data_IF_147131102963
#
_entry.id   IF_147131102963
#
_cell.length_a   1.000
_cell.length_b   1.000
_cell.length_c   1.000
_cell.angle_alpha   90.00
_cell.angle_beta   90.00
_cell.angle_gamma   90.00
#
_symmetry.space_group_name_H-M   'P 1'
#
loop_
_entity.id
_entity.type
_entity.pdbx_description
1 polymer ?
#
# COMPACT_ATOMS: atom_id res chain seq x y z
N UNK A 1 -43.22 8.51 17.43
CA UNK A 1 -41.70 8.45 18.22
C UNK A 1 -41.36 6.72 17.69
N UNK A 2 -41.81 5.82 17.95
CA UNK A 2 -41.61 4.77 17.45
C UNK A 2 -41.31 4.25 15.98
N UNK A 3 -41.61 5.06 15.07
CA UNK A 3 -40.99 4.98 13.69
C UNK A 3 -39.82 5.27 13.47
N UNK A 4 -39.12 6.37 13.96
CA UNK A 4 -38.22 6.69 14.10
C UNK A 4 -36.27 6.33 14.45
N UNK A 5 -37.30 5.40 15.75
CA UNK A 5 -36.67 4.29 16.43
C UNK A 5 -36.07 3.21 15.36
N UNK A 6 -37.15 3.02 14.55
CA UNK A 6 -36.90 1.84 14.16
C UNK A 6 -36.29 1.77 12.56
N UNK A 7 -36.07 3.64 12.10
CA UNK A 7 -35.11 3.72 10.74
C UNK A 7 -34.13 3.78 11.22
N UNK A 8 -33.58 4.37 12.65
CA UNK A 8 -32.15 4.44 13.40
C UNK A 8 -31.56 3.35 13.51
N UNK A 9 -32.43 2.09 14.00
CA UNK A 9 -31.59 0.87 13.95
C UNK A 9 -31.67 -0.21 12.11
N UNK A 10 -32.31 0.11 11.42
CA UNK A 10 -32.18 -0.22 10.28
C UNK A 10 -31.25 0.28 9.14
N UNK A 11 -30.81 1.62 9.96
CA UNK A 11 -29.61 2.23 9.54
C UNK A 11 -28.15 1.62 9.92
N UNK A 12 -28.00 1.05 11.18
CA UNK A 12 -26.93 0.58 11.63
C UNK A 12 -26.40 -1.25 11.37
N UNK A 13 -27.54 -1.98 10.20
CA UNK A 13 -26.99 -2.69 9.99
C UNK A 13 -26.26 -3.30 9.00
N UNK A 14 -25.59 -2.69 8.58
CA UNK A 14 -24.62 -2.73 7.01
C UNK A 14 -23.56 -1.95 7.71
N UNK A 15 -22.99 -2.30 9.04
CA UNK A 15 -21.70 -2.19 9.16
C UNK A 15 -20.98 -3.60 9.25
N UNK A 16 -20.11 -3.29 7.93
CA UNK A 16 -19.06 -4.42 7.95
C UNK A 16 -17.97 -4.24 9.05
N UNK A 17 -18.21 -5.63 9.92
CA UNK A 17 -17.76 -6.03 10.95
C UNK A 17 -15.82 -5.66 10.62
N UNK A 18 -15.51 -4.61 11.75
CA UNK A 18 -14.42 -4.57 11.38
C UNK A 18 -13.04 -5.65 11.30
N UNK A 19 -13.03 -6.90 11.93
CA UNK A 19 -12.23 -7.92 12.26
C UNK A 19 -12.14 -8.76 10.84
N UNK A 20 -13.04 -8.35 9.44
CA UNK A 20 -13.32 -8.97 8.01
C UNK A 20 -12.37 -7.62 7.06
N UNK A 21 -12.24 -6.87 7.26
CA UNK A 21 -11.52 -5.66 6.48
C UNK A 21 -9.95 -5.34 6.94
N UNK A 22 -9.90 -5.26 8.47
CA UNK A 22 -9.14 -4.90 8.68
C UNK A 22 -7.77 -5.08 8.65
N UNK A 23 -7.57 -7.11 9.11
CA UNK A 23 -6.38 -7.45 8.91
C UNK A 23 -6.12 -7.81 7.42
N UNK A 24 -7.22 -8.02 6.72
CA UNK A 24 -6.91 -8.35 5.06
C UNK A 24 -6.35 -7.01 4.26
N UNK A 25 -6.40 -5.50 4.86
CA UNK A 25 -6.24 -3.96 4.32
C UNK A 25 -4.30 -4.20 4.97
N UNK A 26 -4.25 -3.73 5.91
CA UNK A 26 -2.55 -4.13 6.65
C UNK A 26 -1.91 -5.59 6.22
N UNK A 27 -2.82 -6.58 5.83
CA UNK A 27 -1.85 -7.71 4.62
C UNK A 27 -1.25 -7.16 3.79
N UNK A 28 -2.30 -6.82 2.61
CA UNK A 28 -2.17 -5.97 1.35
C UNK A 28 -1.13 -4.68 1.10
N UNK A 29 -1.25 -4.20 2.55
CA UNK A 29 -0.45 -3.09 2.69
C UNK A 29 0.97 -3.48 3.32
N UNK A 30 1.42 -4.60 3.67
CA UNK A 30 2.57 -4.92 4.45
C UNK A 30 2.97 -5.89 2.80
N UNK A 31 2.78 -6.36 2.19
CA UNK A 31 3.49 -7.28 1.04
C UNK A 31 4.62 -6.32 0.45
N UNK A 32 3.53 -5.38 -0.06
CA UNK A 32 4.87 -4.49 -1.23
C UNK A 32 5.76 -3.63 -0.10
N UNK A 33 5.46 -3.10 1.01
CA UNK A 33 6.37 -2.58 1.81
C UNK A 33 7.52 -4.14 1.62
N UNK A 34 7.42 -5.05 2.38
CA UNK A 34 8.15 -6.12 2.46
C UNK A 34 9.23 -6.33 1.34
N UNK A 35 8.15 -6.93 0.19
CA UNK A 35 9.01 -6.83 -0.85
C UNK A 35 10.20 -5.62 -1.65
N UNK A 36 9.78 -4.40 -1.03
CA UNK A 36 10.53 -3.38 -1.54
C UNK A 36 12.00 -3.36 -0.79
N UNK A 37 11.48 -3.10 0.49
CA UNK A 37 12.36 -3.55 1.36
C UNK A 37 13.44 -4.51 2.00
N UNK A 38 13.12 -5.92 1.73
CA UNK A 38 13.97 -6.90 2.01
C UNK A 38 13.82 -7.71 0.73
N UNK A 39 12.93 -8.20 -0.21
CA UNK A 39 13.05 -8.89 -1.54
C UNK A 39 14.06 -8.55 -2.06
N UNK A 40 14.03 -7.36 -2.35
CA UNK A 40 14.52 -6.93 -3.33
C UNK A 40 16.17 -7.03 -3.26
N UNK A 41 16.42 -6.73 -2.05
CA UNK A 41 17.83 -7.23 -1.39
C UNK A 41 18.44 -8.37 -1.90
N UNK A 42 17.34 -9.20 -1.50
CA UNK A 42 17.80 -10.47 -1.27
C UNK A 42 17.61 -11.16 -3.22
N UNK A 43 16.66 -10.68 -3.77
CA UNK A 43 16.81 -10.86 -5.29
C UNK A 43 18.19 -10.25 -5.96
N UNK A 44 18.32 -8.82 -5.61
CA UNK A 44 19.85 -8.07 -6.32
C UNK A 44 20.83 -9.50 -5.93
N UNK A 45 21.15 -9.48 -4.67
CA UNK A 45 22.13 -10.34 -3.91
C UNK A 45 22.04 -11.79 -5.07
N UNK A 46 20.74 -12.33 -5.06
CA UNK A 46 20.85 -13.73 -5.80
C UNK A 46 21.46 -13.47 -7.24
N UNK A 47 21.26 -12.12 -7.75
CA UNK A 47 21.34 -12.18 -9.37
C UNK A 47 23.08 -11.67 -9.63
N UNK A 48 24.04 -11.72 -8.26
CA UNK A 48 25.60 -11.54 -8.38
C UNK A 48 25.47 -9.76 -8.52
N UNK A 49 24.93 -9.32 -7.87
CA UNK A 49 24.90 -7.50 -7.81
C UNK A 49 25.66 -7.23 -6.32
N UNK A 50 26.85 -6.18 -6.84
CA UNK A 50 27.68 -5.82 -5.96
C UNK A 50 27.18 -5.32 -4.71
N UNK A 51 27.56 -5.65 -3.40
CA UNK A 51 26.33 -5.51 -1.95
C UNK A 51 26.81 -3.16 -1.70
N UNK A 52 28.01 -2.95 -2.83
CA UNK A 52 27.89 -1.23 -3.13
C UNK A 52 26.80 -0.87 -3.77
N UNK A 53 26.53 -1.57 -4.91
CA UNK A 53 25.09 -1.25 -5.72
C UNK A 53 24.10 -1.25 -5.17
N UNK A 54 23.96 -2.58 -4.17
CA UNK A 54 22.74 -2.70 -3.94
C UNK A 54 22.26 -1.89 -2.62
N UNK A 55 23.43 -1.71 -2.03
CA UNK A 55 23.06 -0.31 -0.81
C UNK A 55 22.72 0.75 -1.20
N UNK A 56 23.73 0.53 -2.57
CA UNK A 56 23.46 2.80 -2.94
C UNK A 56 22.16 2.81 -3.79
N UNK A 57 21.78 1.75 -4.41
CA UNK A 57 20.24 1.99 -5.24
C UNK A 57 18.94 1.28 -4.15
N UNK A 58 18.98 0.72 -3.60
CA UNK A 58 17.97 0.37 -2.56
C UNK A 58 17.72 1.31 -1.48
N UNK A 59 18.61 1.83 -0.97
CA UNK A 59 18.46 2.70 0.36
C UNK A 59 17.40 3.92 -0.22
N UNK A 60 17.72 4.18 -1.53
CA UNK A 60 16.43 5.02 -2.04
C UNK A 60 15.36 4.91 -2.23
N UNK A 61 14.81 3.56 -2.17
CA UNK A 61 13.44 3.07 -2.43
C UNK A 61 12.52 3.54 -1.04
N UNK A 62 13.29 3.78 -0.01
CA UNK A 62 12.66 4.28 1.30
C UNK A 62 11.96 5.85 1.24
N UNK A 63 12.54 6.84 0.44
CA UNK A 63 11.84 7.98 -0.35
C UNK A 63 10.58 7.76 0.40
N UNK A 64 9.96 7.41 -1.32
CA UNK A 64 8.53 7.51 -1.07
C UNK A 64 7.84 7.11 0.42
N UNK A 65 8.26 6.83 1.36
CA UNK A 65 7.44 6.60 2.76
C UNK A 65 7.63 7.54 3.66
N UNK A 66 8.78 8.19 3.18
CA UNK A 66 9.78 9.76 3.92
C UNK A 66 8.74 10.93 3.20
N UNK A 67 8.45 10.47 2.21
CA UNK A 67 8.33 11.81 1.37
C UNK A 67 6.36 11.91 1.63
N UNK A 68 5.52 10.68 2.28
CA UNK A 68 4.47 10.85 2.25
C UNK A 68 3.82 11.99 2.72
N UNK A 69 4.35 12.91 3.47
CA UNK A 69 3.58 14.09 3.50
C UNK A 69 3.30 15.07 3.11
N UNK A 70 3.99 15.20 1.34
CA UNK A 70 4.24 15.96 0.39
C UNK A 70 3.58 16.03 -0.50
N UNK A 71 2.56 14.76 -0.94
CA UNK A 71 1.21 14.37 -1.71
C UNK A 71 0.10 13.62 -0.82
N UNK A 72 0.21 13.77 0.28
CA UNK A 72 -1.13 13.40 1.11
C UNK A 72 -2.56 14.22 1.34
N UNK A 73 -2.24 15.37 1.03
CA UNK A 73 -3.52 16.42 0.51
C UNK A 73 -3.78 15.93 -0.99
N UNK A 74 -2.86 15.96 -1.78
CA UNK A 74 -3.50 15.37 -3.21
C UNK A 74 -4.48 14.40 -3.04
N UNK A 75 -4.04 12.97 -2.19
CA UNK A 75 -5.03 11.99 -2.33
C UNK A 75 -6.35 11.89 -1.74
N UNK A 76 -6.23 13.03 -0.74
CA UNK A 76 -7.18 12.79 0.28
C UNK A 76 -8.56 14.52 -0.27
N UNK A 77 -7.92 14.90 -1.75
CA UNK A 77 -9.16 15.75 -2.14
C UNK A 77 -9.49 15.08 -3.54
N UNK A 78 -8.59 14.75 -4.25
CA UNK A 78 -8.63 14.30 -5.72
C UNK A 78 -9.60 13.19 -5.88
N UNK A 79 -9.98 12.02 -4.67
CA UNK A 79 -10.93 10.45 -5.34
C UNK A 79 -10.94 10.22 -3.72
N UNK A 80 -11.81 9.45 -4.10
CA UNK A 80 -12.44 8.69 -2.38
C UNK A 80 -11.13 7.47 -2.42
N UNK A 81 -10.78 7.33 -1.04
CA UNK A 81 -10.34 6.19 -0.50
C UNK A 81 -10.28 5.10 -1.12
N UNK A 82 -11.30 4.28 -1.22
CA UNK A 82 -11.35 3.44 -1.90
C UNK A 82 -10.97 3.07 -3.19
N UNK A 83 -10.90 4.08 -3.93
CA UNK A 83 -10.33 4.68 -5.84
C UNK A 83 -8.87 4.32 -5.79
N UNK A 84 -8.27 5.37 -4.87
CA UNK A 84 -7.18 4.79 -4.37
C UNK A 84 -6.25 3.70 -3.84
N UNK A 85 -7.26 3.14 -3.26
CA UNK A 85 -6.75 1.49 -2.67
C UNK A 85 -6.66 0.72 -4.06
N UNK A 86 -7.52 0.64 -4.25
CA UNK A 86 -7.76 -0.59 -5.69
C UNK A 86 -6.94 -0.07 -6.68
N UNK A 87 -6.61 1.16 -7.00
CA UNK A 87 -6.36 1.55 -7.96
C UNK A 87 -4.33 1.72 -8.05
N UNK A 88 -3.75 1.22 -6.58
CA UNK A 88 -2.76 1.18 -6.08
C UNK A 88 -2.38 -0.33 -6.33
N UNK A 89 -3.62 -1.03 -5.66
CA UNK A 89 -3.40 -2.69 -5.62
C UNK A 89 -3.00 -2.99 -6.84
N UNK A 90 -4.25 -2.84 -7.78
CA UNK A 90 -3.87 -3.22 -9.11
C UNK A 90 -2.30 -2.60 -9.87
N UNK A 91 -1.68 -1.49 -9.44
CA UNK A 91 -0.51 -1.42 -9.86
C UNK A 91 0.55 -1.29 -9.41
N UNK A 92 0.56 -1.93 -7.71
CA UNK A 92 1.51 -2.72 -6.94
C UNK A 92 1.11 -4.46 -7.87
N UNK A 93 0.18 -4.93 -8.46
CA UNK A 93 0.38 -6.17 -8.65
C UNK A 93 1.18 -6.30 -10.04
N UNK A 94 0.82 -5.33 -10.98
CA UNK A 94 0.87 -5.18 -12.25
C UNK A 94 2.91 -4.47 -11.90
N UNK A 95 2.96 -3.96 -11.32
CA UNK A 95 5.42 -3.40 -10.91
C UNK A 95 5.36 -5.01 -10.79
N UNK A 96 4.84 -6.33 -9.64
CA UNK A 96 5.70 -7.08 -9.74
C UNK A 96 5.46 -8.12 -10.49
N UNK A 97 4.51 -8.02 -11.51
CA UNK A 97 4.48 -9.26 -12.94
C UNK A 97 6.29 -8.32 -13.33
N UNK A 98 5.71 -7.28 -14.10
CA UNK A 98 7.15 -5.99 -14.65
C UNK A 98 8.59 -6.22 -14.11
N UNK A 99 8.78 -6.68 -12.44
CA UNK A 99 9.98 -7.47 -12.46
C UNK A 99 10.23 -8.98 -12.38
N UNK A 100 9.09 -9.67 -12.43
CA UNK A 100 9.09 -11.04 -13.04
C UNK A 100 9.53 -10.79 -14.19
N UNK A 101 8.75 -10.40 -15.07
CA UNK A 101 8.94 -10.16 -16.85
C UNK A 101 10.58 -10.09 -17.34
N UNK A 102 11.41 -8.93 -16.34
CA UNK A 102 12.12 -8.43 -16.59
C UNK A 102 13.84 -8.96 -16.03
N UNK A 103 13.56 -10.22 -15.53
CA UNK A 103 14.68 -10.94 -15.13
C UNK A 103 15.55 -11.21 -16.43
N UNK A 104 14.68 -12.14 -17.32
CA UNK A 104 15.51 -12.16 -18.13
C UNK A 104 16.22 -11.67 -19.13
N UNK A 105 16.10 -10.23 -18.95
CA UNK A 105 16.49 -9.19 -19.94
C UNK A 105 18.02 -8.66 -19.64
N UNK A 106 18.65 -8.23 -20.82
CA UNK A 106 20.08 -8.17 -20.21
C UNK A 106 19.75 -6.40 -19.66
N UNK A 107 19.05 -5.72 -19.53
CA UNK A 107 19.18 -4.69 -19.08
C UNK A 107 18.36 -4.65 -17.49
N UNK A 108 18.30 -6.43 -17.31
CA UNK A 108 17.13 -6.91 -15.81
C UNK A 108 17.56 -5.32 -14.69
N UNK A 109 18.84 -5.32 -14.11
CA UNK A 109 18.34 -4.49 -13.01
C UNK A 109 18.00 -3.10 -13.16
N UNK A 110 18.37 -2.41 -14.06
CA UNK A 110 17.65 -1.30 -14.13
C UNK A 110 16.03 -0.85 -14.84
N UNK A 111 15.31 -2.23 -14.97
CA UNK A 111 14.02 -2.51 -15.24
C UNK A 111 13.49 -3.16 -14.30
N UNK A 112 14.23 -3.92 -13.50
CA UNK A 112 13.59 -4.01 -12.61
C UNK A 112 13.75 -3.15 -10.81
N UNK A 113 15.04 -1.98 -10.97
CA UNK A 113 14.69 -1.20 -9.85
C UNK A 113 14.09 -0.11 -10.73
N UNK A 114 13.48 0.26 -11.94
CA UNK A 114 12.51 1.10 -12.37
C UNK A 114 10.68 0.42 -11.52
N UNK A 115 10.70 -1.02 -11.42
CA UNK A 115 9.66 -1.48 -11.18
C UNK A 115 9.30 -1.10 -9.87
N UNK A 116 10.94 -1.56 -8.77
CA UNK A 116 10.98 -1.37 -7.58
C UNK A 116 10.32 0.13 -7.15
N UNK A 117 11.12 1.15 -7.67
CA UNK A 117 10.40 2.38 -7.30
C UNK A 117 8.93 2.70 -7.28
N UNK A 118 8.56 1.86 -8.87
CA UNK A 118 7.12 2.01 -8.83
C UNK A 118 6.22 1.45 -7.92
N UNK A 119 6.77 0.41 -7.12
CA UNK A 119 6.27 -0.47 -6.13
C UNK A 119 6.47 0.25 -4.80
N UNK A 120 7.26 1.48 -4.52
CA UNK A 120 7.67 1.58 -3.59
C UNK A 120 6.64 3.22 -3.58
N UNK A 121 6.63 3.94 -4.59
CA UNK A 121 5.21 4.75 -4.68
C UNK A 121 3.82 4.43 -4.53
N UNK A 122 3.68 3.63 -5.22
CA UNK A 122 2.49 2.71 -5.21
C UNK A 122 2.05 2.04 -3.93
N UNK A 123 2.99 1.89 -3.14
CA UNK A 123 2.64 0.90 -1.50
C UNK A 123 2.21 2.70 -0.93
N UNK A 124 3.48 3.39 -0.79
CA UNK A 124 3.51 4.59 0.26
C UNK A 124 2.10 5.74 -0.13
N UNK A 125 1.48 5.59 -1.82
CA UNK A 125 0.08 5.44 -1.98
C UNK A 125 -0.54 5.00 -1.22
N UNK A 126 -0.75 3.80 -1.17
CA UNK A 126 -1.67 2.75 -0.85
C UNK A 126 -1.69 3.33 0.50
N UNK A 127 -0.73 3.01 1.40
CA UNK A 127 -0.98 3.52 2.81
C UNK A 127 -1.67 4.63 3.21
N UNK A 128 -1.34 5.92 2.50
CA UNK A 128 -1.81 7.14 2.95
C UNK A 128 -3.97 6.48 2.80
N UNK A 129 -4.05 6.25 1.46
CA UNK A 129 -5.37 6.05 1.23
C UNK A 129 -6.13 4.77 2.22
N UNK A 130 -5.47 3.94 2.88
CA UNK A 130 -5.97 2.70 3.54
C UNK A 130 -5.93 3.58 5.01
N UNK A 131 -4.66 3.98 5.38
CA UNK A 131 -4.75 5.02 6.80
C UNK A 131 -6.31 6.00 6.97
N UNK A 132 -6.37 6.61 5.87
CA UNK A 132 -7.41 7.33 5.48
C UNK A 132 -8.78 7.34 5.34
N UNK A 133 -8.84 5.66 4.87
CA UNK A 133 -9.82 5.11 4.94
C UNK A 133 -10.03 4.45 6.52
N UNK A 134 -9.51 3.91 7.39
CA UNK A 134 -9.42 3.39 8.21
C UNK A 134 -10.05 4.56 9.69
N UNK A 135 -9.29 5.50 9.65
CA UNK A 135 -10.17 6.68 10.19
C UNK A 135 -11.44 7.17 9.98
N UNK A 136 -11.56 7.30 8.47
CA UNK A 136 -12.84 7.48 7.84
C UNK A 136 -14.09 6.13 8.44
N UNK A 137 -13.69 5.21 8.27
CA UNK A 137 -14.41 3.80 8.36
C UNK A 137 -14.84 3.52 10.35
N UNK A 138 -14.46 3.90 10.88
CA UNK A 138 -13.73 3.71 12.56
C UNK A 138 -14.20 5.04 13.30
N UNK A 139 -14.91 4.50 14.26
CA UNK A 139 -15.19 5.74 15.32
C UNK A 139 -14.05 5.66 16.34
N UNK A 140 -14.01 6.90 17.35
CA UNK A 140 -12.92 6.52 18.06
C UNK A 140 -12.54 5.69 18.98
N UNK A 141 -13.53 4.78 19.34
CA UNK A 141 -13.77 3.90 20.33
C UNK A 141 -13.11 2.23 19.53
N UNK A 142 -13.68 2.76 18.20
CA UNK A 142 -13.17 1.29 17.34
C UNK A 142 -12.06 1.79 17.11
N UNK A 143 -11.05 2.65 16.60
CA UNK A 143 -10.10 3.30 15.93
C UNK A 143 -9.03 2.80 17.59
N UNK A 144 -9.53 2.54 18.57
CA UNK A 144 -8.55 2.22 20.07
C UNK A 144 -8.33 0.90 20.04
N UNK A 145 -9.73 0.03 19.64
CA UNK A 145 -9.14 -1.05 19.93
C UNK A 145 -8.49 -2.09 18.91
N UNK A 146 -8.18 -1.44 17.15
CA UNK A 146 -7.74 -2.23 16.71
C UNK A 146 -6.39 -1.44 15.69
N UNK A 147 -5.69 -0.53 16.71
CA UNK A 147 -4.25 -0.28 16.47
C UNK A 147 -3.44 -0.93 17.30
#
# INVERSE_FOLDING_TARGET
MQSASKNISMLSSHKIFPWKWIPSLYFAQGIPYVTVMTIAVIFYKRMEISNTDIALYTSWLYLPWVLKPLWSPFIDILKTKRWWIISMQILIGAGLAGVAFCIPAPFFFQATLAFFWLLAFGSATHDIAADGFYMLALNSHEQSLYV
#
